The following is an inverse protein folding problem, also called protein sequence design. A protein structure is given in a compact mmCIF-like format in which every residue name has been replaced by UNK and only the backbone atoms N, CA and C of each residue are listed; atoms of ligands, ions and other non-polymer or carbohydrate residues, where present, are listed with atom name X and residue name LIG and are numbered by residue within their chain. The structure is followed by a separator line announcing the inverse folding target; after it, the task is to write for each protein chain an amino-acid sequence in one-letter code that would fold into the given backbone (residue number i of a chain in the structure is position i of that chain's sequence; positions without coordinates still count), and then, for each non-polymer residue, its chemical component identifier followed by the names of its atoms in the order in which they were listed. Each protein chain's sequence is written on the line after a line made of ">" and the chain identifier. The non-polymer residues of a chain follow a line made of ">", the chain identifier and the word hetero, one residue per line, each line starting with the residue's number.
data_IF_674963462009
#
_entry.id   IF_674963462009
#
_cell.length_a   1.000
_cell.length_b   1.000
_cell.length_c   1.000
_cell.angle_alpha   90.00
_cell.angle_beta   90.00
_cell.angle_gamma   90.00
#
_symmetry.space_group_name_H-M   'P 1'
#
loop_
_entity.id
_entity.type
_entity.pdbx_description
1 polymer ?
#
# COMPACT_ATOMS: atom_id res chain seq x y z
N UNK A 1 -9.58 -8.40 2.70
CA UNK A 1 -8.97 -8.30 1.17
C UNK A 1 -7.84 -8.92 0.52
N UNK A 2 -7.57 -8.65 -0.81
CA UNK A 2 -6.01 -9.90 -0.70
C UNK A 2 -4.80 -9.11 0.45
N UNK A 3 -4.15 -10.59 0.80
CA UNK A 3 -3.06 -11.04 1.50
C UNK A 3 -1.36 -10.71 0.22
N UNK A 4 -1.19 -9.50 0.46
CA UNK A 4 0.33 -8.99 -0.60
C UNK A 4 1.33 -9.44 0.60
N UNK A 5 2.45 -10.29 -0.13
CA UNK A 5 4.03 -10.16 0.70
C UNK A 5 4.88 -10.12 0.17
N UNK A 6 5.87 -9.49 0.45
CA UNK A 6 7.33 -9.06 -0.03
C UNK A 6 7.90 -9.90 1.30
N UNK A 7 8.94 -10.64 0.77
CA UNK A 7 10.09 -11.37 1.29
C UNK A 7 10.90 -10.81 0.74
N UNK A 8 12.23 -11.05 1.57
CA UNK A 8 13.62 -10.45 1.62
C UNK A 8 13.96 -11.79 2.40
N UNK A 9 14.54 -12.68 1.39
CA UNK A 9 14.97 -14.19 1.97
C UNK A 9 16.88 -14.07 2.21
N UNK A 10 17.24 -14.10 3.10
CA UNK A 10 18.61 -14.25 3.36
C UNK A 10 18.94 -15.06 2.54
N UNK A 11 20.47 -15.24 2.27
CA UNK A 11 20.94 -16.12 1.50
C UNK A 11 21.44 -17.42 1.88
N UNK A 12 21.88 -17.04 3.25
CA UNK A 12 22.47 -17.97 4.28
C UNK A 12 21.26 -18.51 5.31
N UNK A 13 19.55 -18.50 5.20
CA UNK A 13 18.76 -18.76 6.03
C UNK A 13 18.68 -20.09 5.68
N UNK A 14 18.42 -20.63 7.03
CA UNK A 14 18.22 -22.16 6.84
C UNK A 14 16.62 -22.43 7.39
N UNK A 15 16.32 -23.41 6.56
CA UNK A 15 14.78 -24.14 6.57
C UNK A 15 14.88 -25.01 7.34
N UNK A 16 13.83 -24.97 8.47
CA UNK A 16 13.87 -26.26 9.42
C UNK A 16 12.15 -27.00 8.81
N UNK A 17 11.58 -26.66 7.94
CA UNK A 17 10.44 -26.68 7.91
C UNK A 17 9.88 -28.26 6.09
N UNK A 18 8.91 -28.57 6.63
CA UNK A 18 8.39 -29.91 5.10
C UNK A 18 7.82 -28.58 4.19
N UNK A 19 7.06 -27.27 5.16
CA UNK A 19 6.22 -26.97 3.77
C UNK A 19 7.26 -26.05 2.97
N UNK A 20 6.93 -25.82 1.98
CA UNK A 20 7.64 -24.44 1.28
C UNK A 20 7.11 -23.28 2.03
N UNK A 21 7.88 -21.92 1.42
CA UNK A 21 7.45 -20.73 2.06
C UNK A 21 6.15 -19.99 1.79
N UNK A 22 5.93 -20.12 0.37
CA UNK A 22 4.23 -19.94 0.36
C UNK A 22 3.17 -21.15 0.57
N UNK A 23 3.74 -21.88 1.17
CA UNK A 23 2.81 -22.88 1.95
C UNK A 23 2.70 -22.38 3.42
N UNK A 24 3.52 -22.23 3.88
CA UNK A 24 3.54 -21.53 5.12
C UNK A 24 2.65 -20.19 5.41
N UNK A 25 2.86 -19.33 4.66
CA UNK A 25 2.40 -18.26 4.46
C UNK A 25 0.72 -18.76 4.34
N UNK A 26 0.79 -19.20 3.44
CA UNK A 26 -0.61 -19.67 2.85
C UNK A 26 -1.68 -20.21 4.21
N UNK A 27 -1.13 -20.83 4.71
CA UNK A 27 -1.17 -22.22 6.27
C UNK A 27 -1.56 -20.54 7.32
N UNK A 28 -0.77 -19.48 7.51
CA UNK A 28 -0.85 -18.44 8.19
C UNK A 28 -2.02 -17.56 8.00
N UNK A 29 -2.31 -17.42 6.69
CA UNK A 29 -3.26 -16.51 6.23
C UNK A 29 -4.62 -17.50 6.12
N UNK A 30 -4.29 -18.78 6.07
CA UNK A 30 -5.85 -19.59 5.99
C UNK A 30 -6.19 -19.50 7.96
N UNK A 31 -5.43 -19.56 8.63
CA UNK A 31 -5.47 -19.71 9.81
C UNK A 31 -6.22 -18.34 10.31
N UNK A 32 -5.16 -17.41 9.50
CA UNK A 32 -6.06 -16.06 10.88
C UNK A 32 -7.43 -15.66 9.93
N UNK A 33 -7.89 -15.68 8.82
CA UNK A 33 -8.94 -16.16 8.12
C UNK A 33 -9.89 -16.59 8.89
N UNK A 34 -9.86 -17.81 8.94
CA UNK A 34 -10.58 -19.03 9.67
C UNK A 34 -10.96 -18.65 11.26
N UNK A 35 -10.50 -17.80 12.27
CA UNK A 35 -10.13 -17.28 13.17
C UNK A 35 -11.55 -16.83 13.76
N UNK A 36 -12.35 -17.32 14.19
CA UNK A 36 -13.60 -16.48 14.33
C UNK A 36 -13.97 -15.28 15.43
N UNK A 37 -12.33 -14.59 15.73
CA UNK A 37 -12.51 -13.23 16.66
C UNK A 37 -11.85 -12.40 15.45
N UNK A 38 -11.43 -12.78 14.11
CA UNK A 38 -10.70 -11.91 13.33
C UNK A 38 -12.37 -11.30 12.50
N UNK A 39 -12.35 -9.81 12.83
CA UNK A 39 -13.25 -9.23 12.11
C UNK A 39 -12.69 -9.23 10.68
N UNK A 40 -12.06 -9.61 9.68
CA UNK A 40 -11.80 -9.43 8.47
C UNK A 40 -12.37 -10.89 7.65
N UNK A 41 -13.00 -10.05 6.32
CA UNK A 41 -13.99 -11.13 5.81
C UNK A 41 -12.52 -12.03 4.57
N UNK A 42 -13.20 -13.06 4.27
CA UNK A 42 -12.36 -13.70 3.21
C UNK A 42 -13.02 -13.06 2.11
N UNK A 43 -11.93 -12.34 0.93
CA UNK A 43 -12.72 -11.81 0.14
C UNK A 43 -11.96 -12.20 -1.37
N UNK A 44 -10.76 -13.63 -1.57
CA UNK A 44 -10.64 -14.32 -2.77
C UNK A 44 -11.27 -14.67 -3.31
N UNK A 45 -11.32 -15.02 -4.84
CA UNK A 45 -12.08 -15.88 -5.61
C UNK A 45 -11.03 -16.90 -6.24
N UNK A 46 -11.32 -18.07 -5.90
CA UNK A 46 -11.19 -19.68 -6.80
C UNK A 46 -11.03 -19.31 -8.25
N UNK A 47 -11.75 -18.79 -8.84
CA UNK A 47 -11.84 -18.92 -10.39
C UNK A 47 -12.50 -16.98 -10.79
N UNK A 48 -11.47 -16.70 -11.04
CA UNK A 48 -11.87 -15.13 -11.26
C UNK A 48 -12.59 -14.68 -12.52
N UNK A 49 -12.88 -15.86 -13.72
CA UNK A 49 -13.17 -16.07 -15.01
C UNK A 49 -14.04 -16.75 -14.58
N UNK A 50 -14.63 -17.94 -14.00
CA UNK A 50 -15.38 -18.97 -14.47
C UNK A 50 -16.84 -18.57 -13.22
N UNK A 51 -16.50 -19.65 -12.20
CA UNK A 51 -17.91 -19.08 -11.14
C UNK A 51 -18.00 -18.47 -9.77
N UNK A 52 -16.56 -17.80 -9.87
CA UNK A 52 -15.98 -16.62 -8.63
C UNK A 52 -16.47 -17.56 -7.40
N UNK A 53 -16.63 -18.32 -7.11
CA UNK A 53 -16.34 -18.80 -5.97
C UNK A 53 -15.16 -18.34 -4.85
N UNK A 54 -16.20 -18.00 -3.34
CA UNK A 54 -15.42 -17.71 -2.45
C UNK A 54 -14.04 -18.80 -1.75
N UNK A 55 -13.13 -18.35 -1.46
CA UNK A 55 -11.98 -19.68 -1.21
C UNK A 55 -12.38 -19.83 0.42
N UNK A 56 -12.79 -18.76 0.24
CA UNK A 56 -13.45 -19.14 2.49
C UNK A 56 -12.29 -18.46 3.45
N UNK A 57 -11.27 -18.91 3.10
CA UNK A 57 -9.78 -18.81 3.99
C UNK A 57 -8.83 -17.64 3.73
N UNK A 58 -9.49 -16.96 2.82
CA UNK A 58 -8.64 -15.97 1.71
C UNK A 58 -7.24 -16.13 1.14
N UNK A 59 -7.14 -17.30 0.70
CA UNK A 59 -6.41 -17.63 0.34
C UNK A 59 -6.27 -18.08 -1.28
N UNK A 60 -5.40 -18.18 -2.07
CA UNK A 60 -3.90 -18.09 -1.79
C UNK A 60 -3.30 -16.36 -1.40
N UNK A 61 -2.45 -15.97 -0.74
CA UNK A 61 -1.51 -14.80 -0.87
C UNK A 61 -0.55 -14.40 -1.83
N UNK A 62 -0.71 -13.25 -2.26
CA UNK A 62 0.20 -12.62 -3.68
C UNK A 62 1.40 -12.49 -3.09
N UNK A 63 2.11 -13.71 -3.30
CA UNK A 63 4.05 -13.58 -2.47
C UNK A 63 4.74 -12.99 -3.72
N UNK A 64 5.82 -12.29 -3.25
CA UNK A 64 6.60 -11.52 -4.05
C UNK A 64 8.54 -11.92 -3.28
N UNK A 65 9.42 -12.60 -3.83
CA UNK A 65 10.52 -13.01 -2.91
C UNK A 65 11.67 -12.52 -3.76
N UNK A 66 12.31 -11.72 -2.45
CA UNK A 66 13.85 -11.23 -3.40
C UNK A 66 15.05 -11.94 -2.60
N UNK A 67 16.13 -12.24 -3.20
CA UNK A 67 16.86 -13.22 -2.17
C UNK A 67 18.23 -12.05 -1.99
N UNK A 68 18.61 -12.11 -1.07
CA UNK A 68 19.37 -10.94 -0.24
C UNK A 68 20.51 -11.64 0.10
N UNK A 69 21.56 -10.64 0.52
CA UNK A 69 22.77 -11.33 1.55
C UNK A 69 22.48 -11.51 2.93
N UNK A 70 22.57 -12.37 3.70
CA UNK A 70 22.45 -12.39 5.27
C UNK A 70 21.57 -13.91 5.19
N UNK A 71 21.06 -13.85 6.49
CA UNK A 71 20.96 -14.98 7.39
C UNK A 71 19.01 -14.45 8.27
N UNK A 72 18.82 -13.66 7.61
CA UNK A 72 17.68 -12.88 7.87
C UNK A 72 16.38 -13.41 6.98
N UNK A 73 15.35 -13.48 7.58
CA UNK A 73 14.21 -13.62 6.96
C UNK A 73 13.30 -12.19 6.79
N UNK A 74 13.31 -11.26 6.31
CA UNK A 74 12.45 -10.18 6.57
C UNK A 74 10.96 -10.17 5.44
N UNK A 75 9.93 -9.56 6.19
CA UNK A 75 9.02 -9.72 6.03
C UNK A 75 7.84 -8.55 6.11
N UNK A 76 7.15 -8.96 5.06
CA UNK A 76 6.56 -7.40 5.08
C UNK A 76 5.14 -7.74 4.36
N UNK A 77 4.02 -7.54 5.06
CA UNK A 77 2.56 -7.70 4.74
C UNK A 77 1.64 -6.92 4.54
N UNK A 78 0.47 -6.66 3.71
CA UNK A 78 -0.65 -5.73 3.59
C UNK A 78 -1.65 -6.83 3.47
N UNK A 79 -2.40 -6.97 4.02
CA UNK A 79 -4.40 -7.18 3.55
C UNK A 79 -5.15 -5.76 3.11
N UNK A 80 -4.74 -5.72 1.51
CA UNK A 80 -5.38 -4.76 0.90
C UNK A 80 -6.36 -4.83 0.31
N UNK A 81 -7.07 -3.35 1.03
CA UNK A 81 -8.50 -3.84 -0.08
C UNK A 81 -8.88 -3.49 -1.37
N UNK A 82 -10.35 -4.20 -1.88
CA UNK A 82 -9.93 -4.66 -3.37
C UNK A 82 -10.72 -3.45 -4.14
N UNK A 83 -10.90 -2.34 -3.50
CA UNK A 83 -11.84 -1.20 -3.93
C UNK A 83 -10.21 -0.38 -4.40
N UNK A 84 -9.40 0.04 -3.40
CA UNK A 84 -7.85 0.99 -4.01
C UNK A 84 -6.91 -0.37 -4.84
N UNK A 85 -7.27 -1.43 -4.78
CA UNK A 85 -6.31 -2.20 -5.76
C UNK A 85 -6.93 -2.29 -7.31
N UNK A 86 -8.41 -2.65 -7.07
CA UNK A 86 -8.97 -2.26 -8.92
C UNK A 86 -8.58 -0.91 -9.83
N UNK A 87 -8.17 0.08 -8.63
CA UNK A 87 -7.58 1.23 -9.41
C UNK A 87 -6.69 1.64 -9.56
N UNK A 88 -5.27 0.56 -9.48
CA UNK A 88 -4.49 0.81 -10.54
C UNK A 88 -4.28 1.27 -11.96
N UNK A 89 -3.47 1.72 -12.08
CA UNK A 89 -3.27 2.21 -13.66
C UNK A 89 -1.67 1.84 -14.28
N UNK A 90 -1.67 1.61 -15.51
CA UNK A 90 -0.45 1.95 -16.13
C UNK A 90 -0.07 2.16 -17.60
N UNK A 91 0.68 2.58 -17.83
CA UNK A 91 1.30 2.77 -18.93
C UNK A 91 2.32 2.92 -19.77
N UNK A 92 2.75 2.92 -21.17
CA UNK A 92 3.89 2.79 -21.35
C UNK A 92 4.04 4.02 -22.34
N UNK A 93 4.22 5.10 -21.65
CA UNK A 93 4.95 6.44 -21.83
C UNK A 93 6.42 6.34 -23.08
N UNK A 94 6.21 7.39 -23.49
CA UNK A 94 7.38 8.17 -24.58
C UNK A 94 8.31 8.39 -23.72
N UNK A 95 9.63 8.21 -24.17
CA UNK A 95 10.69 9.02 -23.39
C UNK A 95 10.81 10.45 -23.17
N UNK A 96 10.12 11.51 -24.01
CA UNK A 96 10.15 12.97 -24.10
C UNK A 96 8.53 13.12 -23.15
N UNK A 97 7.45 11.96 -22.66
CA UNK A 97 6.15 12.07 -21.89
C UNK A 97 6.28 12.90 -20.45
N UNK A 98 5.64 13.42 -19.86
CA UNK A 98 5.73 13.82 -18.38
C UNK A 98 4.90 12.77 -17.78
N UNK A 99 5.59 12.01 -16.58
CA UNK A 99 4.73 11.30 -15.84
C UNK A 99 4.21 11.87 -15.13
N UNK A 100 4.55 12.83 -14.43
CA UNK A 100 3.57 14.14 -13.34
C UNK A 100 1.76 14.45 -14.39
N UNK A 101 2.18 14.82 -15.72
CA UNK A 101 1.20 15.32 -15.84
C UNK A 101 -0.19 13.98 -16.52
N UNK A 102 1.18 12.86 -16.52
CA UNK A 102 -0.15 11.51 -17.05
C UNK A 102 -0.67 10.93 -15.54
N UNK A 103 -0.33 11.39 -14.06
CA UNK A 103 -0.47 10.64 -13.13
C UNK A 103 -1.90 11.64 -12.98
N UNK A 104 -1.39 12.85 -13.17
CA UNK A 104 -3.14 13.76 -12.78
C UNK A 104 -4.02 13.81 -13.63
N UNK A 105 -3.45 12.77 -14.54
CA UNK A 105 -4.84 12.88 -15.78
C UNK A 105 -5.13 11.69 -15.56
N UNK A 106 -4.81 10.32 -14.49
CA UNK A 106 -5.42 9.09 -14.35
C UNK A 106 -6.19 9.43 -13.33
N UNK A 107 -5.31 9.87 -12.12
CA UNK A 107 -6.08 10.38 -10.82
C UNK A 107 -7.37 10.30 -10.29
N UNK A 108 -7.74 11.20 -11.31
CA UNK A 108 -9.44 11.53 -11.46
C UNK A 108 -10.43 10.43 -11.39
N UNK A 109 -9.70 9.91 -12.76
CA UNK A 109 -10.55 8.54 -12.96
C UNK A 109 -10.72 7.12 -12.56
N UNK A 110 -9.69 7.64 -11.46
CA UNK A 110 -9.99 6.55 -10.37
C UNK A 110 -11.22 6.37 -9.16
N UNK A 111 -11.54 7.50 -9.25
CA UNK A 111 -12.84 7.82 -8.51
C UNK A 111 -13.18 7.84 -6.91
N UNK A 112 -14.07 7.68 -6.54
CA UNK A 112 -13.94 7.57 -4.90
C UNK A 112 -13.54 5.92 -4.67
N UNK A 113 -13.96 5.24 -5.48
CA UNK A 113 -13.79 3.70 -5.13
C UNK A 113 -12.06 3.31 -4.06
N UNK A 114 -11.42 3.96 -4.46
CA UNK A 114 -10.35 3.71 -3.69
C UNK A 114 -10.24 4.58 -2.20
N UNK A 115 -11.22 5.16 -1.84
CA UNK A 115 -11.08 5.82 -0.85
C UNK A 115 -10.46 6.58 0.02
N UNK A 116 -9.92 7.80 -0.95
CA UNK A 116 -9.04 8.93 -0.83
C UNK A 116 -10.01 9.38 1.04
N UNK A 117 -8.68 10.23 1.30
CA UNK A 117 -7.25 10.48 1.03
C UNK A 117 -6.47 8.77 1.72
N UNK A 118 -5.70 8.73 0.65
CA UNK A 118 -4.46 7.56 0.68
C UNK A 118 -3.55 7.71 0.63
N UNK A 119 -2.55 6.74 0.16
CA UNK A 119 -1.03 6.66 -0.52
C UNK A 119 -1.45 6.71 -2.00
N UNK A 120 -0.62 6.85 -2.64
CA UNK A 120 -0.23 6.87 -4.21
C UNK A 120 1.40 5.83 -4.00
N UNK A 121 1.36 4.83 -4.62
CA UNK A 121 3.06 4.42 -5.06
C UNK A 121 3.07 4.77 -6.19
N UNK A 122 3.70 5.05 -6.88
CA UNK A 122 4.66 4.98 -8.52
C UNK A 122 5.50 4.20 -8.76
N UNK A 123 5.66 3.44 -9.61
CA UNK A 123 6.59 2.80 -10.02
C UNK A 123 7.26 3.05 -11.79
N UNK A 124 8.57 3.36 -11.64
CA UNK A 124 8.98 4.36 -13.16
C UNK A 124 10.01 3.15 -13.33
N UNK A 125 9.80 2.82 -15.16
CA UNK A 125 11.03 2.15 -15.54
C UNK A 125 10.75 0.88 -15.45
N UNK A 126 12.19 0.28 -15.71
CA UNK A 126 12.00 -1.41 -16.38
C UNK A 126 11.41 -2.19 -16.94
N UNK A 127 10.50 -2.32 -16.80
CA UNK A 127 9.78 -3.14 -17.81
C UNK A 127 8.17 -2.99 -16.80
N UNK A 128 7.55 -3.68 -17.77
CA UNK A 128 5.86 -3.36 -17.34
C UNK A 128 5.68 -3.80 -16.50
N UNK A 129 5.84 -5.19 -15.80
CA UNK A 129 5.44 -5.82 -14.69
C UNK A 129 6.49 -5.16 -13.29
N UNK A 130 7.61 -4.93 -13.75
CA UNK A 130 8.54 -3.91 -13.16
C UNK A 130 7.83 -2.73 -12.38
N UNK A 131 7.47 -1.86 -12.94
CA UNK A 131 6.84 -0.75 -13.24
C UNK A 131 5.86 -0.69 -11.96
N UNK A 132 4.88 -2.14 -12.49
CA UNK A 132 3.86 -2.33 -11.46
C UNK A 132 4.18 -2.75 -9.83
N UNK A 133 5.39 -3.71 -10.26
CA UNK A 133 5.59 -4.13 -8.78
C UNK A 133 6.22 -2.89 -8.15
N UNK A 134 7.39 -2.31 -8.62
CA UNK A 134 7.82 -1.02 -7.94
C UNK A 134 6.42 -0.26 -7.42
N UNK A 135 5.26 0.11 -8.39
CA UNK A 135 4.16 0.74 -7.21
C UNK A 135 4.22 0.32 -6.00
N UNK A 136 3.66 -1.08 -6.26
CA UNK A 136 3.17 -2.26 -5.07
C UNK A 136 4.07 -1.86 -3.86
N UNK A 137 5.52 -2.15 -4.00
CA UNK A 137 6.22 -2.18 -3.00
C UNK A 137 6.35 -0.39 -2.76
N UNK A 138 6.02 0.51 -3.24
CA UNK A 138 6.11 1.68 -2.80
C UNK A 138 4.70 2.39 -1.94
N UNK A 139 3.82 1.69 -2.09
CA UNK A 139 2.72 1.98 -1.69
C UNK A 139 2.59 1.48 -0.14
N UNK A 140 3.53 0.44 0.15
CA UNK A 140 3.76 0.27 1.64
C UNK A 140 4.24 0.47 2.33
N UNK A 141 5.48 1.28 2.14
CA UNK A 141 6.22 2.26 2.97
C UNK A 141 5.49 3.35 3.67
N UNK A 142 6.26 3.39 4.81
CA UNK A 142 5.05 4.55 5.84
C UNK A 142 5.29 5.96 5.38
N UNK A 143 4.16 6.91 6.03
CA UNK A 143 4.37 7.77 5.34
C UNK A 143 4.80 8.64 5.78
N UNK A 144 5.80 9.78 5.42
CA UNK A 144 6.72 10.65 5.53
C UNK A 144 6.81 11.77 4.98
N UNK A 145 6.00 12.37 4.02
CA UNK A 145 6.18 13.07 3.57
C UNK A 145 6.32 14.46 3.95
N UNK A 146 5.72 14.66 5.24
CA UNK A 146 6.24 16.04 6.23
C UNK A 146 7.58 15.73 6.57
N UNK A 147 8.44 14.74 6.76
CA UNK A 147 9.63 14.90 6.93
C UNK A 147 10.50 15.36 5.66
N UNK A 148 9.83 14.52 4.47
CA UNK A 148 10.39 15.10 2.96
C UNK A 148 10.37 16.71 2.69
N UNK A 149 9.39 17.31 3.07
CA UNK A 149 9.22 18.62 2.82
C UNK A 149 10.60 19.92 3.45
N UNK A 150 10.20 18.70 5.37
CA UNK A 150 11.23 19.72 5.87
C UNK A 150 12.45 19.44 6.33
N UNK A 151 13.29 18.24 5.54
CA UNK A 151 14.38 18.18 4.85
C UNK A 151 14.65 18.50 3.15
N UNK A 152 14.13 18.51 2.48
CA UNK A 152 13.86 18.78 1.04
C UNK A 152 14.24 17.71 0.16
N UNK A 153 14.00 17.45 -0.83
CA UNK A 153 14.70 16.29 -1.39
C UNK A 153 15.91 16.62 -2.01
N UNK A 154 16.63 15.13 -1.94
CA UNK A 154 17.91 14.94 -2.43
C UNK A 154 18.30 14.02 -3.73
N UNK A 155 16.83 13.66 -3.98
CA UNK A 155 17.29 13.07 -5.41
C UNK A 155 16.03 12.86 -6.31
N UNK A 156 15.50 12.60 -8.00
CA UNK A 156 14.94 12.86 -8.62
C UNK A 156 13.61 12.35 -8.24
N UNK A 157 13.85 11.19 -7.35
CA UNK A 157 12.39 10.28 -6.66
C UNK A 157 11.60 11.04 -6.17
N UNK A 158 12.37 12.04 -4.98
CA UNK A 158 11.92 12.45 -4.22
C UNK A 158 11.04 14.01 -4.50
N UNK A 159 12.02 14.28 -5.62
CA UNK A 159 11.35 15.90 -5.95
C UNK A 159 10.29 15.45 -6.81
N UNK A 160 9.69 14.43 -7.43
CA UNK A 160 8.73 13.97 -7.96
C UNK A 160 7.59 13.47 -6.78
N UNK A 161 8.07 13.26 -5.70
CA UNK A 161 7.21 13.10 -4.63
C UNK A 161 6.31 14.25 -4.01
N UNK A 162 7.31 15.56 -4.04
CA UNK A 162 6.81 16.80 -3.56
C UNK A 162 6.02 17.49 -4.82
N UNK A 163 6.29 17.22 -6.09
CA UNK A 163 5.42 17.59 -7.17
C UNK A 163 4.03 17.15 -6.86
N UNK A 164 3.92 15.58 -7.01
CA UNK A 164 2.96 14.73 -7.55
C UNK A 164 2.29 15.17 -5.74
N UNK A 165 2.60 15.30 -4.60
CA UNK A 165 1.46 15.51 -3.61
C UNK A 165 1.22 16.75 -3.79
N UNK A 166 1.72 17.95 -3.92
CA UNK A 166 1.16 18.89 -4.11
C UNK A 166 0.01 19.13 -5.12
N UNK A 167 0.32 18.42 -6.13
CA UNK A 167 -0.46 18.60 -7.55
C UNK A 167 -1.54 17.74 -7.40
N UNK A 168 -1.47 16.57 -6.89
CA UNK A 168 -2.65 15.54 -6.70
C UNK A 168 -3.52 16.56 -5.79
N UNK A 169 -2.81 16.75 -4.53
CA UNK A 169 -3.80 17.56 -3.28
C UNK A 169 -4.21 18.72 -4.19
N UNK A 170 -3.69 19.28 -4.73
CA UNK A 170 -4.85 20.33 -5.53
C UNK A 170 -5.81 20.04 -6.79
N UNK A 171 -6.05 18.60 -7.07
CA UNK A 171 -6.97 18.50 -7.75
C UNK A 171 -8.31 18.27 -6.73
N UNK A 172 -8.54 18.85 -5.83
CA UNK A 172 -9.30 18.97 -4.78
C UNK A 172 -10.40 17.72 -4.31
N UNK A 173 -10.02 16.62 -5.00
CA UNK A 173 -11.20 15.26 -5.01
C UNK A 173 -11.39 15.20 -3.34
N UNK A 174 -10.20 15.12 -2.45
CA UNK A 174 -10.74 14.99 -0.96
C UNK A 174 -11.27 13.61 -0.70
N UNK A 175 -11.34 13.66 0.41
CA UNK A 175 -12.16 12.40 1.31
C UNK A 175 -13.02 11.89 0.53
N UNK A 176 -13.07 10.68 -0.05
CA UNK A 176 -14.17 9.59 -0.53
C UNK A 176 -14.34 10.42 -1.96
N UNK A 177 -13.99 11.39 -2.24
CA UNK A 177 -14.08 12.02 -3.38
C UNK A 177 -15.35 13.55 -4.10
N UNK A 178 -15.64 13.24 -2.29
CA UNK A 178 -16.92 14.19 -1.94
C UNK A 178 -16.22 16.10 -2.03
N UNK A 179 -14.98 16.22 -2.54
CA UNK A 179 -14.35 17.56 -2.33
C UNK A 179 -13.39 17.48 -1.25
N UNK A 180 -12.23 18.32 -1.39
CA UNK A 180 -11.57 18.98 -0.25
C UNK A 180 -10.09 19.14 -0.37
N UNK A 181 -9.31 19.38 0.12
CA UNK A 181 -7.75 19.74 0.45
C UNK A 181 -6.84 18.77 0.43
N UNK A 182 -7.29 17.60 1.21
CA UNK A 182 -6.45 16.24 1.31
C UNK A 182 -7.11 15.06 0.29
N UNK A 183 -6.71 14.82 -0.83
CA UNK A 183 -6.49 13.75 -1.64
C UNK A 183 -5.75 12.44 -1.29
N UNK A 184 -4.55 12.96 -1.20
CA UNK A 184 -2.91 11.83 -0.62
C UNK A 184 -2.63 12.17 0.67
N UNK A 185 -2.38 10.92 1.17
CA UNK A 185 -1.81 11.83 2.28
C UNK A 185 0.04 11.84 2.00
N UNK A 186 0.40 10.68 0.80
CA UNK A 186 1.79 10.52 0.33
C UNK A 186 1.42 10.25 -0.59
N UNK A 187 3.07 10.53 -1.34
CA UNK A 187 3.27 10.15 -2.76
C UNK A 187 4.31 9.36 -2.49
N UNK A 188 4.72 7.79 -2.39
CA UNK A 188 6.13 6.99 -2.85
C UNK A 188 6.44 6.92 -4.25
N UNK A 189 7.63 6.65 -4.89
CA UNK A 189 8.01 6.87 -5.95
C UNK A 189 9.43 5.92 -5.55
N UNK A 190 9.39 4.68 -6.73
CA UNK A 190 10.56 3.86 -6.83
C UNK A 190 10.62 4.09 -8.93
N UNK A 191 11.95 3.81 -8.64
CA UNK A 191 12.15 3.67 -10.10
C UNK A 191 13.61 2.96 -10.05
N UNK A 192 13.20 2.07 -11.52
CA UNK A 192 14.27 1.26 -12.15
C UNK A 192 15.01 2.06 -13.50
N UNK A 193 16.22 1.57 -13.79
CA UNK A 193 16.61 1.21 -15.14
C UNK A 193 15.76 0.59 -15.77
N UNK A 194 15.80 1.65 -17.20
CA UNK A 194 14.91 1.15 -18.90
C UNK A 194 15.43 1.26 -19.44
N UNK A 195 14.86 0.68 -20.75
CA UNK A 195 14.64 1.00 -22.38
C UNK A 195 15.34 2.38 -22.39
N UNK A 196 15.79 2.67 -23.33
CA UNK A 196 15.82 4.18 -23.92
C UNK A 196 14.62 4.58 -24.79
N UNK A 197 13.46 3.59 -25.42
CA UNK A 197 12.85 3.37 -26.55
C UNK A 197 11.57 3.75 -25.46
N UNK A 198 11.20 3.31 -24.34
CA UNK A 198 10.11 3.57 -23.39
C UNK A 198 10.23 3.89 -22.11
N UNK A 199 9.13 3.93 -21.39
CA UNK A 199 8.98 4.25 -20.13
C UNK A 199 8.24 3.92 -19.40
N UNK A 200 7.88 2.49 -19.02
CA UNK A 200 6.80 2.58 -18.36
C UNK A 200 6.55 2.81 -16.94
N UNK A 201 5.25 3.47 -16.70
CA UNK A 201 4.50 3.76 -15.36
C UNK A 201 3.69 3.25 -14.62
N UNK A 202 3.58 2.72 -13.59
CA UNK A 202 2.22 2.68 -12.84
C UNK A 202 2.12 3.75 -11.66
N UNK A 203 1.14 4.00 -11.26
CA UNK A 203 0.30 3.74 -9.87
C UNK A 203 -0.35 3.08 -9.74
N UNK A 204 -0.40 2.84 -8.31
CA UNK A 204 -1.46 2.09 -7.37
C UNK A 204 -2.19 2.76 -6.28
N UNK A 205 -3.10 2.86 -6.33
CA UNK A 205 -3.72 3.81 -4.91
C UNK A 205 -3.85 2.92 -3.46
N UNK A 206 -3.47 3.25 -2.48
CA UNK A 206 -3.51 2.43 -0.86
C UNK A 206 -4.26 3.29 -0.07
N UNK A 207 -5.44 2.80 0.64
CA UNK A 207 -6.45 3.47 1.48
C UNK A 207 -6.03 2.99 2.63
N UNK A 208 -6.13 4.55 3.91
CA UNK A 208 -5.75 4.47 5.14
C UNK A 208 -6.69 2.89 5.87
N UNK A 209 -7.08 2.45 5.19
CA UNK A 209 -7.94 0.96 5.96
C UNK A 209 -6.53 -0.20 5.49
N UNK A 210 -5.87 -0.27 4.75
CA UNK A 210 -5.21 -1.24 4.49
C UNK A 210 -4.37 -1.45 5.99
N UNK A 211 -3.82 -2.75 5.57
CA UNK A 211 -3.17 -2.90 7.28
C UNK A 211 -1.76 -3.53 6.79
N UNK A 212 -0.76 -3.18 6.96
CA UNK A 212 0.47 -3.34 7.18
C UNK A 212 1.46 -3.82 8.30
N UNK A 213 2.21 -5.01 8.14
CA UNK A 213 3.06 -5.28 9.47
C UNK A 213 4.01 -5.64 8.52
N UNK A 214 5.25 -5.02 9.45
CA UNK A 214 6.79 -5.88 8.83
C UNK A 214 7.25 -6.39 10.21
N UNK A 215 7.83 -7.10 9.85
CA UNK A 215 8.99 -7.54 10.86
C UNK A 215 10.13 -8.75 10.10
N UNK A 216 11.22 -9.32 10.99
CA UNK A 216 12.49 -9.89 11.04
C UNK A 216 12.49 -11.09 11.93
N UNK A 217 12.37 -12.12 10.75
CA UNK A 217 13.01 -13.59 11.49
C UNK A 217 14.64 -14.00 11.60
N UNK A 218 14.69 -13.52 12.51
CA UNK A 218 16.47 -14.38 12.72
C UNK A 218 16.49 -15.62 13.16
N UNK A 219 16.06 -16.57 13.54
CA UNK A 219 15.85 -18.09 14.21
C UNK A 219 15.81 -17.66 15.46
N UNK A 220 15.38 -16.54 16.13
CA UNK A 220 15.77 -16.63 17.86
C UNK A 220 14.46 -17.04 18.24
N UNK A 221 13.82 -17.24 17.29
CA UNK A 221 12.17 -17.66 17.85
C UNK A 221 11.41 -16.97 17.46
N UNK A 222 9.74 -16.41 17.33
CA UNK A 222 8.62 -16.01 16.65
C UNK A 222 8.54 -14.08 16.94
N UNK A 223 8.64 -13.67 15.88
CA UNK A 223 8.84 -12.52 15.73
C UNK A 223 7.61 -11.75 16.73
N UNK A 224 8.94 -10.98 17.31
CA UNK A 224 7.71 -10.17 18.52
C UNK A 224 7.24 -8.75 17.20
N UNK A 225 6.22 -8.70 17.17
CA UNK A 225 4.70 -7.21 17.15
C UNK A 225 4.99 -6.28 17.93
N UNK A 226 5.61 -5.61 18.19
CA UNK A 226 5.14 -4.09 19.09
C UNK A 226 3.79 -3.88 18.17
N UNK A 227 3.05 -3.65 19.11
CA UNK A 227 2.09 -2.72 18.71
C UNK A 227 2.28 -1.13 18.79
N UNK A 228 1.55 -0.33 17.90
CA UNK A 228 2.29 0.99 18.08
C UNK A 228 1.65 2.35 18.73
N UNK A 229 2.75 2.72 19.63
CA UNK A 229 2.71 3.11 20.82
C UNK A 229 1.86 4.55 20.52
N UNK A 230 0.46 4.13 20.97
CA UNK A 230 -0.62 5.19 20.73
C UNK A 230 -0.20 6.13 21.74
N UNK A 231 0.81 6.16 22.87
CA UNK A 231 1.24 7.57 23.33
C UNK A 231 2.10 8.43 22.71
N UNK A 232 2.60 7.72 22.08
CA UNK A 232 3.35 8.45 20.99
C UNK A 232 2.76 9.08 19.88
N UNK A 233 1.36 9.35 20.19
CA UNK A 233 0.15 9.98 18.64
C UNK A 233 0.32 11.41 19.19
N UNK A 234 0.95 12.30 18.46
CA UNK A 234 0.74 14.00 18.45
C UNK A 234 -0.85 13.99 19.12
N UNK A 235 -0.81 14.46 20.01
CA UNK A 235 -2.07 14.77 20.49
C UNK A 235 -2.33 16.01 19.53
N UNK A 236 -3.41 15.54 18.30
CA UNK A 236 -3.76 16.35 17.27
C UNK A 236 -5.05 17.19 18.08
N UNK A 237 -4.15 18.21 18.58
CA UNK A 237 -6.00 19.78 18.91
C UNK A 237 -6.12 19.65 17.57
N UNK A 238 -7.28 19.44 17.04
CA UNK A 238 -8.08 19.75 16.32
C UNK A 238 -8.72 21.23 16.76
N UNK A 239 -7.84 22.63 16.88
CA UNK A 239 -8.56 23.64 16.70
C UNK A 239 -9.54 23.55 15.55
N UNK A 240 -11.06 23.08 16.38
CA UNK A 240 -12.01 23.13 15.78
C UNK A 240 -12.46 24.72 15.64
N UNK A 241 -12.86 25.52 14.73
CA UNK A 241 -13.46 26.99 14.44
C UNK A 241 -14.06 26.83 15.36
N UNK A 242 -14.47 28.69 15.74
CA UNK A 242 -16.05 28.56 16.24
C UNK A 242 -16.93 27.81 15.76
N UNK A 243 -17.35 27.97 14.66
CA UNK A 243 -18.80 27.31 14.34
C UNK A 243 -18.35 26.04 14.03
N UNK A 244 -18.21 25.23 14.63
CA UNK A 244 -17.89 23.50 14.47
C UNK A 244 -18.51 23.06 16.13
N UNK A 245 -19.86 22.34 15.64
CA UNK A 245 -20.84 22.23 17.17
C UNK A 245 -20.02 20.48 16.97
N UNK A 246 -19.65 20.23 18.42
CA UNK A 246 -19.18 19.06 18.89
C UNK A 246 -20.57 18.18 18.59
N UNK A 247 -20.31 16.98 17.81
CA UNK A 247 -21.44 15.68 17.91
C UNK A 247 -21.03 14.81 18.81
N UNK A 248 -21.57 15.21 20.14
CA UNK A 248 -21.70 13.85 21.37
C UNK A 248 -22.21 12.79 20.55
N UNK A 249 -20.92 12.05 20.46
CA UNK A 249 -21.45 10.61 19.70
C UNK A 249 -21.82 9.47 20.39
N UNK A 250 -22.52 9.94 21.77
CA UNK A 250 -22.78 9.17 23.24
C UNK A 250 -24.30 9.36 23.14
N UNK A 251 -25.02 10.18 22.66
CA UNK A 251 -26.22 10.60 22.23
C UNK A 251 -27.01 10.10 20.85
N UNK A 252 -26.23 9.82 20.39
CA UNK A 252 -26.57 8.67 19.07
C UNK A 252 -27.26 7.55 19.52
N UNK A 253 -28.78 7.45 19.99
CA UNK A 253 -29.03 5.94 20.29
C UNK A 253 -29.56 5.77 19.16
N UNK A 254 -29.37 4.18 18.32
CA UNK A 254 -30.29 3.91 17.49
C UNK A 254 -31.55 3.75 17.65
N UNK A 255 -32.41 4.38 17.35
CA UNK A 255 -34.32 4.22 16.98
C UNK A 255 -33.83 3.22 16.03
#
# INVERSE_FOLDING_TARGET
>A
GIVIVFLEVGMDVQWDAELSVEEMINEGVRQAYMDASNPLRASVLGDPEGDRGNTLDNTPAVVHTRIVPGDELRVEIAAKGGGSEAKAKFTMLNPSDSVVDWILDVVPTMGAGWCPPGILGVGIGGTPEKAMLLAKEAMMEPIDIHELKERGAQNRAEELRLELYDRVNALGIGAQGLGGLTTVLDVKVKDYPTHAANKPVAVIPNCTATRHVQFVLDGSGPAVLEPPDLDDWPDIAFEMGPDVKRVNVDSITAE
#
